data_IF_043961114971
#
_entry.id   IF_043961114971
#
_cell.length_a   1.000
_cell.length_b   1.000
_cell.length_c   1.000
_cell.angle_alpha   90.00
_cell.angle_beta   90.00
_cell.angle_gamma   90.00
#
_symmetry.space_group_name_H-M   'P 1'
#
loop_
_entity.id
_entity.type
_entity.pdbx_description
1 polymer ?
#
# COMPACT_ATOMS: atom_id res chain seq x y z
N UNK A 1 28.82 -4.52 -13.66
CA UNK A 1 28.24 -5.95 -12.95
C UNK A 1 27.25 -5.60 -11.91
N UNK A 2 25.90 -6.41 -12.15
CA UNK A 2 24.89 -6.21 -11.86
C UNK A 2 24.63 -7.52 -10.21
N UNK A 3 24.43 -7.19 -9.51
CA UNK A 3 23.64 -8.21 -8.89
C UNK A 3 22.95 -9.38 -9.13
N UNK A 4 22.68 -9.79 -9.91
CA UNK A 4 21.72 -10.73 -10.80
C UNK A 4 20.20 -11.16 -9.84
N UNK A 5 19.21 -11.52 -10.69
CA UNK A 5 18.05 -12.41 -10.00
C UNK A 5 18.25 -13.19 -9.62
N UNK A 6 18.22 -13.66 -8.46
CA UNK A 6 18.00 -15.07 -7.47
C UNK A 6 16.65 -15.57 -8.50
N UNK A 7 16.58 -17.12 -8.24
CA UNK A 7 15.58 -17.99 -8.20
C UNK A 7 14.43 -17.63 -7.68
N UNK A 8 14.45 -17.07 -6.65
CA UNK A 8 13.05 -16.78 -5.74
C UNK A 8 12.67 -15.30 -6.37
N UNK A 9 13.38 -14.73 -6.43
CA UNK A 9 13.00 -13.24 -7.03
C UNK A 9 12.96 -13.17 -8.20
N UNK A 10 13.20 -14.31 -8.98
CA UNK A 10 12.59 -14.71 -10.64
C UNK A 10 11.28 -15.07 -10.23
N UNK A 11 11.28 -15.77 -9.64
CA UNK A 11 9.42 -16.66 -9.05
C UNK A 11 8.62 -15.37 -8.04
N UNK A 12 9.38 -14.63 -7.50
CA UNK A 12 8.08 -13.46 -7.29
C UNK A 12 7.75 -12.32 -7.93
N UNK A 13 8.96 -12.31 -9.26
CA UNK A 13 8.49 -11.94 -10.71
C UNK A 13 7.43 -12.10 -11.32
N UNK A 14 7.69 -13.64 -11.75
CA UNK A 14 6.98 -14.05 -12.64
C UNK A 14 5.37 -14.26 -11.73
N UNK A 15 4.97 -13.84 -10.69
CA UNK A 15 3.57 -14.14 -9.51
C UNK A 15 3.64 -12.13 -9.73
N UNK A 16 3.47 -11.63 -10.47
CA UNK A 16 3.11 -10.25 -10.54
C UNK A 16 3.81 -9.20 -9.18
N UNK A 17 4.84 -9.86 -8.31
CA UNK A 17 4.95 -9.41 -7.03
C UNK A 17 6.97 -8.04 -7.88
N UNK A 18 6.54 -7.65 -7.17
CA UNK A 18 7.89 -6.42 -7.50
C UNK A 18 9.38 -6.56 -6.52
N UNK A 19 10.55 -6.62 -7.04
CA UNK A 19 11.86 -6.87 -6.32
C UNK A 19 12.72 -5.72 -6.50
N UNK A 20 13.20 -5.29 -5.25
CA UNK A 20 14.09 -4.04 -5.31
C UNK A 20 15.54 -4.99 -5.23
N UNK A 21 16.39 -4.10 -6.41
CA UNK A 21 17.66 -4.20 -6.90
C UNK A 21 18.56 -2.61 -6.74
N UNK A 22 19.89 -3.20 -6.45
CA UNK A 22 20.84 -2.87 -6.84
C UNK A 22 21.26 -2.42 -8.80
N UNK A 23 20.98 -1.92 -9.42
CA UNK A 23 21.60 -2.22 -10.75
C UNK A 23 22.43 -0.93 -11.24
N UNK A 24 23.04 -0.96 -12.42
CA UNK A 24 23.93 -0.27 -12.92
C UNK A 24 23.51 0.49 -14.44
N UNK A 25 23.57 1.85 -14.34
CA UNK A 25 23.38 2.66 -15.32
C UNK A 25 24.23 2.50 -17.01
N UNK A 26 24.07 2.54 -18.15
CA UNK A 26 24.82 2.94 -19.24
C UNK A 26 26.30 3.12 -18.61
N UNK A 27 26.53 4.28 -17.48
CA UNK A 27 27.53 4.84 -17.56
C UNK A 27 28.39 4.22 -16.06
N UNK A 28 27.95 2.96 -15.80
CA UNK A 28 28.62 2.18 -15.03
C UNK A 28 28.42 3.03 -13.37
N UNK A 29 27.23 4.13 -13.33
CA UNK A 29 26.67 4.48 -11.78
C UNK A 29 25.74 3.58 -11.27
N UNK A 30 25.87 3.38 -9.81
CA UNK A 30 25.39 2.28 -9.13
C UNK A 30 23.70 3.29 -8.80
N UNK A 31 22.66 2.48 -8.86
CA UNK A 31 21.08 2.92 -8.78
C UNK A 31 20.42 1.85 -8.17
N UNK A 32 19.66 2.24 -7.29
CA UNK A 32 17.77 1.44 -6.61
C UNK A 32 16.77 1.78 -7.45
N UNK A 33 16.38 0.23 -7.24
CA UNK A 33 14.84 0.06 -8.34
C UNK A 33 14.19 -1.02 -7.50
N UNK A 34 13.08 -1.06 -7.82
CA UNK A 34 11.93 -1.86 -7.70
C UNK A 34 11.82 -2.15 -9.36
N UNK A 35 11.78 -3.31 -9.40
CA UNK A 35 11.52 -4.31 -10.75
C UNK A 35 10.06 -5.36 -10.20
N UNK A 36 9.75 -4.52 -11.43
CA UNK A 36 8.06 -5.80 -11.66
C UNK A 36 8.08 -6.09 -13.43
N UNK A 37 7.38 -7.01 -13.63
CA UNK A 37 7.13 -7.66 -14.49
C UNK A 37 5.74 -6.75 -15.53
N UNK A 38 5.74 -6.47 -16.80
CA UNK A 38 4.84 -5.61 -17.13
C UNK A 38 3.81 -6.80 -17.47
N UNK A 39 2.82 -6.55 -17.32
CA UNK A 39 1.68 -7.94 -18.09
C UNK A 39 1.19 -7.27 -18.84
N UNK A 40 1.07 -5.80 -19.35
CA UNK A 40 0.36 -5.23 -20.48
C UNK A 40 1.09 -5.12 -21.93
N UNK A 41 2.28 -5.04 -21.78
CA UNK A 41 3.27 -4.57 -22.74
C UNK A 41 4.30 -5.79 -22.52
N UNK A 42 4.43 -6.33 -24.13
CA UNK A 42 5.29 -7.26 -24.72
C UNK A 42 6.79 -6.47 -25.31
N UNK A 43 7.99 -7.00 -25.25
CA UNK A 43 8.95 -6.45 -26.39
C UNK A 43 8.95 -7.21 -27.32
N UNK A 44 9.71 -6.85 -28.45
CA UNK A 44 9.65 -7.10 -29.53
C UNK A 44 10.21 -8.85 -30.11
N UNK A 45 10.42 -9.42 -29.29
CA UNK A 45 10.73 -10.55 -28.93
C UNK A 45 9.79 -11.71 -28.27
N UNK A 46 8.57 -10.93 -27.65
CA UNK A 46 7.38 -11.42 -27.04
C UNK A 46 7.53 -11.52 -25.40
N UNK A 47 8.59 -11.21 -24.86
CA UNK A 47 8.95 -11.32 -23.17
C UNK A 47 8.26 -10.35 -22.92
N UNK A 48 7.34 -10.41 -21.64
CA UNK A 48 6.86 -9.32 -20.68
C UNK A 48 8.07 -8.30 -20.68
N UNK A 49 7.97 -6.78 -20.89
CA UNK A 49 9.01 -5.88 -20.71
C UNK A 49 8.98 -5.79 -18.97
N UNK A 50 10.04 -4.85 -18.53
CA UNK A 50 9.86 -4.54 -16.83
C UNK A 50 10.13 -3.21 -16.66
N UNK A 51 9.07 -2.80 -15.82
CA UNK A 51 9.16 -1.71 -14.90
C UNK A 51 10.05 -1.39 -14.42
N UNK A 52 10.73 -0.20 -14.34
CA UNK A 52 11.92 -0.05 -13.02
C UNK A 52 11.05 1.58 -12.64
N UNK A 53 10.73 1.19 -11.02
CA UNK A 53 10.37 2.56 -10.37
C UNK A 53 11.98 2.68 -9.16
N UNK A 54 12.54 3.52 -9.73
CA UNK A 54 13.63 4.19 -9.09
C UNK A 54 13.23 5.34 -7.57
N UNK A 55 14.57 5.17 -7.23
CA UNK A 55 14.40 6.26 -6.04
C UNK A 55 13.59 7.68 -6.51
N UNK A 56 13.84 8.13 -7.39
CA UNK A 56 13.00 9.46 -7.79
C UNK A 56 11.30 8.94 -7.91
N UNK A 57 11.13 7.83 -8.37
CA UNK A 57 9.57 7.22 -8.14
C UNK A 57 8.71 7.68 -7.11
N UNK A 58 9.42 8.07 -5.85
CA UNK A 58 8.73 7.89 -4.52
C UNK A 58 8.25 7.06 -4.38
N UNK A 59 8.43 5.96 -4.41
CA UNK A 59 8.15 4.72 -3.05
C UNK A 59 9.02 4.25 -2.10
N UNK A 60 8.50 4.49 -1.29
CA UNK A 60 9.09 4.16 0.26
C UNK A 60 8.21 3.50 1.50
N UNK A 61 8.67 2.38 1.53
CA UNK A 61 8.00 1.22 1.89
C UNK A 61 8.58 1.53 3.38
N UNK A 62 9.23 1.61 3.57
CA UNK A 62 9.35 1.91 5.09
C UNK A 62 7.89 3.09 5.88
N UNK A 63 7.57 3.93 5.20
CA UNK A 63 6.72 5.03 5.20
C UNK A 63 5.31 4.31 4.87
N UNK A 64 5.23 3.29 4.05
CA UNK A 64 4.03 2.82 3.42
C UNK A 64 3.57 1.94 4.72
N UNK A 65 4.34 1.48 5.73
CA UNK A 65 4.28 0.48 6.39
C UNK A 65 3.96 1.17 8.36
N UNK A 66 4.58 2.36 8.16
CA UNK A 66 4.80 2.93 9.49
C UNK A 66 3.16 3.39 9.92
N UNK A 67 3.04 2.87 11.43
CA UNK A 67 1.71 3.57 12.25
C UNK A 67 0.68 2.65 11.48
N UNK A 68 0.68 1.00 11.03
CA UNK A 68 -0.60 0.83 10.76
C UNK A 68 -0.28 -0.53 11.52
N UNK A 69 -0.30 -0.35 12.93
CA UNK A 69 -0.32 -1.44 13.53
C UNK A 69 0.56 -2.57 13.21
N UNK A 70 1.44 -2.87 12.89
CA UNK A 70 2.34 -4.15 12.34
C UNK A 70 3.31 -4.36 13.75
N UNK A 71 2.80 -5.42 14.02
CA UNK A 71 3.85 -5.69 15.21
C UNK A 71 5.36 -5.53 15.12
N UNK A 72 5.79 -6.31 13.86
CA UNK A 72 6.93 -6.90 13.60
C UNK A 72 7.84 -5.43 13.33
N UNK A 73 7.04 -4.26 13.55
CA UNK A 73 7.79 -3.08 12.99
C UNK A 73 8.20 -2.52 14.33
N UNK A 74 7.78 -3.30 15.59
CA UNK A 74 8.00 -2.68 16.91
C UNK A 74 9.78 -3.01 17.35
N UNK A 75 10.24 -4.14 16.82
CA UNK A 75 11.24 -4.49 16.69
C UNK A 75 12.02 -4.65 15.95
N UNK A 76 13.78 -3.95 16.30
CA UNK A 76 14.55 -3.39 15.03
C UNK A 76 14.60 -4.51 14.16
N UNK A 77 15.62 -5.98 14.70
CA UNK A 77 15.22 -7.08 14.04
C UNK A 77 14.53 -7.96 12.92
N UNK A 78 12.97 -8.16 13.64
CA UNK A 78 11.94 -7.62 13.11
C UNK A 78 11.52 -7.44 11.80
N UNK A 79 11.91 -5.75 11.81
CA UNK A 79 12.30 -4.88 11.13
C UNK A 79 13.09 -5.12 9.82
N UNK A 80 13.64 -5.03 10.16
CA UNK A 80 14.73 -5.55 9.06
C UNK A 80 15.07 -6.56 8.32
N UNK A 81 14.22 -8.17 8.75
CA UNK A 81 13.89 -9.16 8.46
C UNK A 81 12.89 -8.96 7.12
N UNK A 82 11.60 -8.32 8.16
CA UNK A 82 10.60 -7.72 7.01
C UNK A 82 10.93 -7.23 6.19
N UNK A 83 12.03 -6.06 5.91
CA UNK A 83 11.93 -5.52 4.83
C UNK A 83 12.77 -6.21 3.88
N UNK A 84 14.13 -6.68 4.41
CA UNK A 84 14.79 -7.39 3.57
C UNK A 84 13.63 -9.18 2.94
N UNK A 85 12.62 -8.94 3.30
CA UNK A 85 11.95 -10.37 2.40
C UNK A 85 11.13 -9.34 1.63
N UNK A 86 10.52 -8.64 1.64
CA UNK A 86 9.38 -7.48 1.14
C UNK A 86 9.95 -6.83 -0.02
N UNK A 87 11.74 -6.47 0.06
CA UNK A 87 12.78 -6.31 -0.96
C UNK A 87 13.10 -7.00 -1.90
N UNK A 88 13.29 -8.22 -1.34
CA UNK A 88 13.47 -9.79 -2.15
C UNK A 88 11.89 -10.09 -3.00
N UNK A 89 11.00 -9.06 -2.93
CA UNK A 89 9.65 -9.58 -3.35
C UNK A 89 8.67 -10.62 -2.93
N UNK A 90 9.10 -11.53 -2.12
CA UNK A 90 8.14 -12.05 -0.55
C UNK A 90 6.85 -11.39 -0.72
N UNK A 91 5.95 -12.37 -0.01
CA UNK A 91 4.70 -12.13 0.35
C UNK A 91 4.92 -12.43 1.98
N UNK A 92 5.07 -11.60 2.79
CA UNK A 92 6.12 -11.77 4.26
C UNK A 92 4.52 -11.88 5.41
N UNK A 93 4.57 -12.90 5.73
CA UNK A 93 3.36 -12.82 7.33
C UNK A 93 3.97 -11.74 8.11
N UNK A 94 3.21 -11.19 8.35
CA UNK A 94 2.92 -9.97 9.56
C UNK A 94 2.04 -10.13 10.35
N UNK A 95 2.39 -9.79 11.41
CA UNK A 95 0.78 -9.55 12.57
C UNK A 95 0.40 -8.41 12.83
N UNK A 96 -0.64 -7.93 12.58
CA UNK A 96 -1.48 -6.76 12.64
C UNK A 96 -2.99 -6.94 13.92
N UNK A 97 -2.26 -5.24 14.61
CA UNK A 97 -3.03 -5.31 15.99
C UNK A 97 -4.21 -4.29 15.45
N UNK A 98 -5.31 -4.67 15.78
CA UNK A 98 -6.75 -3.55 15.20
C UNK A 98 -7.46 -4.16 16.18
N UNK A 99 -7.76 -2.99 16.84
CA UNK A 99 -8.79 -2.79 18.15
C UNK A 99 -8.93 -3.86 19.34
N UNK A 100 -7.13 -4.05 19.73
CA UNK A 100 -7.00 -5.23 20.58
C UNK A 100 -7.50 -6.70 20.23
N UNK A 101 -7.78 -6.99 18.85
CA UNK A 101 -7.58 -8.19 18.07
C UNK A 101 -5.96 -8.56 17.13
N UNK A 102 -5.29 -9.38 17.60
CA UNK A 102 -4.27 -9.59 16.71
C UNK A 102 -4.58 -10.94 15.68
N UNK A 103 -4.57 -10.20 14.21
CA UNK A 103 -4.72 -10.94 13.05
C UNK A 103 -3.70 -11.02 11.98
N UNK A 104 -3.41 -12.43 11.19
CA UNK A 104 -2.04 -12.43 10.53
C UNK A 104 -2.77 -12.13 9.25
N UNK A 105 -2.13 -11.65 8.53
CA UNK A 105 -1.78 -11.18 7.36
C UNK A 105 -0.62 -11.45 6.25
N UNK A 106 -0.38 -11.72 5.02
CA UNK A 106 0.58 -11.61 3.96
C UNK A 106 0.53 -10.31 3.45
N UNK A 107 2.04 -9.61 3.06
CA UNK A 107 2.03 -8.39 3.03
C UNK A 107 2.79 -8.21 1.83
N UNK A 108 3.04 -8.03 0.75
CA UNK A 108 3.85 -7.53 -0.47
C UNK A 108 4.14 -6.00 -1.05
N UNK A 109 5.15 -5.84 -1.27
CA UNK A 109 5.72 -4.46 -2.00
C UNK A 109 4.45 -4.47 -3.40
N UNK A 110 4.18 -3.22 -3.82
CA UNK A 110 3.48 -2.75 -4.29
C UNK A 110 4.04 -1.16 -5.17
N UNK A 111 4.90 -1.06 -5.75
CA UNK A 111 5.39 0.11 -6.14
C UNK A 111 4.93 0.66 -7.21
N UNK A 112 4.05 -0.01 -8.01
CA UNK A 112 3.16 0.49 -9.07
C UNK A 112 1.76 1.54 -8.61
N UNK A 113 1.65 1.37 -6.90
CA UNK A 113 0.58 2.17 -6.68
C UNK A 113 1.23 2.35 -5.22
N UNK A 114 2.53 2.82 -5.04
CA UNK A 114 3.21 3.39 -3.68
C UNK A 114 2.15 2.88 -2.95
N UNK A 115 2.48 1.40 -2.92
CA UNK A 115 1.64 0.55 -1.43
C UNK A 115 2.39 -0.31 -1.30
N UNK A 116 1.75 -1.28 -0.07
CA UNK A 116 1.84 -3.05 0.03
C UNK A 116 0.10 -3.35 -0.50
N UNK A 117 0.79 -4.64 -1.14
CA UNK A 117 -0.82 -5.56 -1.15
C UNK A 117 -0.55 -6.44 -0.05
N UNK A 118 -1.89 -6.85 0.70
CA UNK A 118 -2.59 -7.60 1.64
C UNK A 118 -3.04 -8.46 1.16
N UNK A 119 -2.88 -10.03 1.39
CA UNK A 119 -3.42 -11.29 1.84
C UNK A 119 -4.04 -11.95 2.66
N UNK A 120 -4.86 -12.61 2.86
CA UNK A 120 -5.56 -13.34 4.05
C UNK A 120 -4.60 -14.86 4.07
N UNK A 121 -4.98 -16.04 4.63
CA UNK A 121 -4.30 -17.12 4.72
C UNK A 121 -4.20 -18.15 3.74
N UNK A 122 -4.92 -18.01 2.74
CA UNK A 122 -5.28 -18.39 1.37
C UNK A 122 -4.56 -17.49 0.49
N UNK A 123 -3.83 -16.87 0.35
CA UNK A 123 -2.56 -16.06 -0.08
C UNK A 123 -4.26 -15.22 -1.54
N UNK A 124 -5.12 -14.55 -0.87
CA UNK A 124 -6.44 -14.22 -1.21
C UNK A 124 -6.33 -12.61 -1.22
N UNK A 125 -6.05 -11.78 -2.62
CA UNK A 125 -5.83 -10.12 -2.09
C UNK A 125 -7.44 -9.53 -1.08
N UNK A 126 -6.94 -8.55 -0.32
CA UNK A 126 -7.76 -8.20 0.53
C UNK A 126 -7.82 -6.91 0.73
N UNK A 127 -8.87 -5.67 0.77
CA UNK A 127 -8.65 -4.61 0.87
C UNK A 127 -8.01 -4.09 1.96
N UNK A 128 -6.26 -3.26 1.74
CA UNK A 128 -5.74 -2.65 2.58
C UNK A 128 -6.43 -2.28 3.44
N UNK A 129 -7.43 -0.98 3.04
CA UNK A 129 -8.34 0.35 3.38
C UNK A 129 -8.78 -0.43 5.21
N UNK A 130 -9.51 -1.96 5.09
CA UNK A 130 -10.38 -2.37 5.97
C UNK A 130 -9.33 -3.15 6.98
N UNK A 131 -7.84 -3.10 6.69
CA UNK A 131 -6.65 -3.69 7.77
C UNK A 131 -5.83 -2.49 8.11
N UNK A 132 -5.48 -1.85 7.78
CA UNK A 132 -4.41 -0.91 7.63
C UNK A 132 -4.90 0.74 7.92
N UNK A 133 -5.64 0.98 8.85
CA UNK A 133 -5.96 2.24 9.12
C UNK A 133 -4.82 2.81 9.45
N UNK A 134 -4.37 3.98 9.22
CA UNK A 134 -3.90 5.30 10.05
C UNK A 134 -4.21 4.63 11.76
N UNK A 135 -3.38 4.70 12.56
CA UNK A 135 -3.69 5.04 14.15
C UNK A 135 -3.91 6.14 14.01
N UNK A 136 -5.53 6.26 14.61
CA UNK A 136 -6.41 7.56 15.13
C UNK A 136 -6.09 7.63 16.59
N UNK A 137 -4.71 8.22 16.47
CA UNK A 137 -4.66 9.22 17.82
C UNK A 137 -6.22 9.18 18.62
N UNK A 138 -6.34 8.49 19.68
CA UNK A 138 -7.71 8.66 20.12
C UNK A 138 -7.90 10.13 20.84
N UNK A 139 -8.60 10.86 19.93
CA UNK A 139 -8.56 12.55 20.28
C UNK A 139 -9.99 12.21 20.57
N UNK A 140 -10.75 11.74 21.96
CA UNK A 140 -12.28 11.63 22.40
C UNK A 140 -12.82 12.59 22.69
N UNK A 141 -13.25 13.24 21.14
CA UNK A 141 -14.27 14.26 21.03
C UNK A 141 -15.77 13.62 21.33
N UNK A 142 -15.90 13.59 22.15
CA UNK A 142 -17.52 13.87 22.77
C UNK A 142 -18.63 14.97 21.63
N UNK A 143 -18.74 14.28 20.87
CA UNK A 143 -19.78 15.30 20.54
C UNK A 143 -20.80 14.75 20.05
N UNK A 144 -21.93 15.02 21.62
CA UNK A 144 -23.55 14.36 21.80
C UNK A 144 -24.03 14.75 20.65
N UNK A 145 -25.15 13.34 20.49
CA UNK A 145 -26.48 13.54 19.73
C UNK A 145 -27.11 14.92 20.11
N UNK A 146 -27.52 15.39 19.29
CA UNK A 146 -28.25 16.62 19.17
C UNK A 146 -29.29 16.13 17.65
N UNK A 147 -31.02 16.17 18.10
CA UNK A 147 -31.84 15.56 17.60
C UNK A 147 -31.91 16.60 16.76
N UNK A 148 -32.27 16.20 15.46
CA UNK A 148 -33.20 17.48 14.18
C UNK A 148 -34.14 18.14 14.49
N UNK A 149 -34.21 19.30 15.13
CA UNK A 149 -35.10 19.79 15.08
C UNK A 149 -36.14 20.53 14.14
N UNK A 150 -36.93 20.12 13.58
CA UNK A 150 -37.36 20.29 12.58
C UNK A 150 -38.25 21.79 12.38
N UNK A 151 -37.70 22.95 11.99
CA UNK A 151 -37.75 23.82 11.90
C UNK A 151 -36.93 24.66 11.23
N UNK A 152 -37.24 24.58 9.65
CA UNK A 152 -36.51 25.03 8.62
C UNK A 152 -37.30 25.18 7.25
N UNK A 153 -38.50 24.44 7.33
CA UNK A 153 -39.51 24.47 5.99
C UNK A 153 -40.78 25.45 5.79
N UNK A 154 -40.66 26.02 7.07
CA UNK A 154 -42.24 26.72 6.95
C UNK A 154 -41.77 28.89 6.00
N UNK A 155 -40.21 28.74 5.80
CA UNK A 155 -40.08 29.79 5.87
C UNK A 155 -39.90 30.37 3.66
N UNK A 156 -40.32 28.78 2.67
CA UNK A 156 -40.25 29.15 1.74
C UNK A 156 -41.50 29.10 0.93
N UNK A 157 -43.01 28.89 1.58
CA UNK A 157 -44.30 29.07 1.37
C UNK A 157 -44.64 30.67 1.42
N UNK A 158 -44.32 31.70 2.04
CA UNK A 158 -44.60 32.88 2.04
C UNK A 158 -44.16 33.94 0.97
N UNK A 159 -43.53 33.68 -0.05
CA UNK A 159 -43.07 34.56 -0.70
C UNK A 159 -43.20 34.56 -2.02
N UNK A 160 -44.10 33.75 -2.49
CA UNK A 160 -45.40 33.37 -3.78
C UNK A 160 -46.32 34.34 -4.23
N UNK A 161 -46.63 34.75 -3.10
CA UNK A 161 -48.28 35.45 -2.90
C UNK A 161 -48.03 36.68 -2.56
N UNK A 162 -47.28 37.67 -3.91
CA UNK A 162 -47.92 39.02 -3.80
C UNK A 162 -46.70 39.59 -5.08
N UNK A 163 -47.07 39.58 -6.30
CA UNK A 163 -46.50 40.44 -7.52
C UNK A 163 -47.14 39.61 -8.54
N UNK A 164 -48.25 40.66 -9.00
CA UNK A 164 -48.92 40.85 -10.52
C UNK A 164 -49.57 39.63 -10.84
N UNK A 165 -50.38 39.97 -11.92
CA UNK A 165 -51.60 41.46 -12.42
C UNK A 165 -52.56 40.80 -12.27
#
# INVERSE_FOLDING_TARGET
>A
KGSGITAKEAFNLMEGRAVHKQLYNLEGQKYQAWLQLDDKNLTDNGNKKIKHYHENYGYDIDKVIAGKGIKELDDPKSKEELMRSLRKGNAQQVTVDRDGSEQKYFMAANPQYKTVDLYDHQMKKIKREEILQPEQKATKSLKQREQPTEELLKKKQSRKAKLKV
#
